data_IF_027590410150
#
_entry.id   IF_027590410150
#
_cell.length_a   1.000
_cell.length_b   1.000
_cell.length_c   1.000
_cell.angle_alpha   90.00
_cell.angle_beta   90.00
_cell.angle_gamma   90.00
#
_symmetry.space_group_name_H-M   'P 1'
#
loop_
_entity.id
_entity.type
_entity.pdbx_description
1 polymer ?
#
# COMPACT_ATOMS: atom_id res chain seq x y z
N UNK A 1 42.16 23.81 -6.67
CA UNK A 1 40.76 23.78 -6.09
C UNK A 1 39.89 23.18 -6.77
N UNK A 2 39.63 21.89 -6.60
CA UNK A 2 38.68 20.60 -7.73
C UNK A 2 37.53 21.06 -6.35
N UNK A 3 36.74 21.34 -6.90
CA UNK A 3 35.29 21.78 -6.68
C UNK A 3 34.66 20.12 -6.19
N UNK A 4 34.74 19.40 -5.04
CA UNK A 4 33.71 18.13 -4.84
C UNK A 4 32.28 18.64 -5.13
N UNK A 5 31.88 18.55 -6.32
CA UNK A 5 30.51 18.08 -6.09
C UNK A 5 30.10 17.31 -5.48
N UNK A 6 29.17 17.45 -3.97
CA UNK A 6 28.72 16.64 -3.24
C UNK A 6 27.08 16.20 -3.93
N UNK A 7 27.15 15.29 -4.34
CA UNK A 7 26.00 14.67 -5.29
C UNK A 7 25.15 14.02 -4.12
N UNK A 8 24.44 14.59 -3.61
CA UNK A 8 23.59 14.22 -2.32
C UNK A 8 22.89 12.77 -3.14
N UNK A 9 22.75 11.93 -3.59
CA UNK A 9 22.28 10.42 -3.97
C UNK A 9 21.19 10.46 -2.46
N UNK A 10 19.43 11.21 -3.18
CA UNK A 10 18.82 10.89 -2.33
C UNK A 10 18.35 9.45 -3.08
N UNK A 11 18.38 8.47 -1.78
CA UNK A 11 17.60 7.66 -2.10
C UNK A 11 16.33 7.40 -1.74
N UNK A 12 15.48 6.86 -3.12
CA UNK A 12 14.34 6.88 -2.47
C UNK A 12 14.07 6.06 -1.26
N UNK A 13 13.49 6.64 -0.75
CA UNK A 13 12.75 5.47 0.82
C UNK A 13 12.03 4.46 0.50
N UNK A 14 12.06 3.24 0.39
CA UNK A 14 10.93 2.32 -0.28
C UNK A 14 10.07 1.73 1.43
N UNK A 15 8.86 1.67 0.91
CA UNK A 15 8.20 1.07 2.44
C UNK A 15 8.47 -0.43 2.84
N UNK A 16 9.46 -1.10 1.75
CA UNK A 16 9.91 -2.44 2.66
C UNK A 16 10.91 -2.99 1.01
N UNK A 17 11.36 -4.42 1.87
CA UNK A 17 12.15 -4.99 0.26
C UNK A 17 11.39 -5.65 -0.42
N UNK A 18 9.91 -5.57 -0.33
CA UNK A 18 9.06 -6.65 -2.22
C UNK A 18 9.36 -4.69 -2.96
N UNK A 19 8.70 -3.50 -1.94
CA UNK A 19 8.52 -2.30 -2.94
C UNK A 19 9.86 -2.36 -3.82
N UNK A 20 11.21 -2.15 -2.90
CA UNK A 20 13.00 -2.33 -3.90
C UNK A 20 12.61 -3.50 -4.98
N UNK A 21 12.55 -4.48 -4.48
CA UNK A 21 12.09 -5.87 -5.56
C UNK A 21 11.43 -5.21 -7.01
N UNK A 22 10.29 -4.65 -6.61
CA UNK A 22 9.33 -4.38 -7.48
C UNK A 22 9.86 -3.00 -8.57
N UNK A 23 10.51 -1.95 -7.77
CA UNK A 23 10.70 -0.90 -8.34
C UNK A 23 12.03 -1.42 -9.50
N UNK A 24 12.93 -2.16 -8.32
CA UNK A 24 14.16 -2.96 -9.83
C UNK A 24 13.74 -3.95 -11.08
N UNK A 25 12.40 -4.59 -10.85
CA UNK A 25 11.60 -5.29 -11.76
C UNK A 25 11.63 -4.00 -13.10
N UNK A 26 10.66 -3.07 -12.86
CA UNK A 26 10.37 -1.85 -13.43
C UNK A 26 11.26 -1.17 -13.99
N UNK A 27 12.26 -0.68 -13.20
CA UNK A 27 13.10 -0.36 -13.40
C UNK A 27 14.04 -0.65 -15.03
N UNK A 28 14.35 -1.92 -15.04
CA UNK A 28 15.16 -2.71 -15.76
C UNK A 28 13.88 -3.76 -16.85
N UNK A 29 12.77 -3.47 -16.55
CA UNK A 29 11.56 -3.83 -17.70
C UNK A 29 11.86 -5.01 -17.42
N UNK A 30 11.85 -6.08 -16.60
CA UNK A 30 12.08 -7.29 -16.27
C UNK A 30 10.87 -7.81 -16.17
N UNK A 31 10.92 -9.40 -16.74
CA UNK A 31 9.11 -10.28 -16.45
C UNK A 31 9.43 -10.58 -14.90
N UNK A 32 8.18 -10.38 -14.33
CA UNK A 32 7.83 -10.42 -13.13
C UNK A 32 7.69 -12.23 -12.96
N UNK A 33 7.60 -13.23 -13.85
CA UNK A 33 7.23 -14.02 -14.10
C UNK A 33 8.42 -15.10 -14.17
N UNK A 34 9.37 -14.12 -14.85
CA UNK A 34 10.98 -14.81 -14.86
C UNK A 34 11.99 -13.77 -14.82
N UNK A 35 11.92 -13.79 -13.24
CA UNK A 35 13.25 -12.64 -12.52
C UNK A 35 14.31 -13.23 -12.39
N UNK A 36 15.43 -12.76 -13.33
CA UNK A 36 16.75 -12.73 -13.24
C UNK A 36 17.16 -12.71 -11.79
N UNK A 37 17.31 -14.05 -10.90
CA UNK A 37 17.52 -13.84 -9.78
C UNK A 37 18.99 -13.43 -9.52
N UNK A 38 20.11 -13.76 -10.18
CA UNK A 38 21.28 -13.54 -10.23
C UNK A 38 21.53 -11.78 -10.08
N UNK A 39 20.47 -11.42 -11.26
CA UNK A 39 21.09 -9.76 -11.01
C UNK A 39 20.02 -9.03 -9.96
N UNK A 40 18.85 -9.15 -9.76
CA UNK A 40 17.94 -8.87 -8.90
C UNK A 40 19.11 -8.83 -7.22
N UNK A 41 19.48 -10.48 -6.90
CA UNK A 41 20.31 -10.00 -5.74
C UNK A 41 21.42 -9.36 -5.69
N UNK A 42 21.70 -9.54 -6.79
CA UNK A 42 22.93 -8.02 -7.21
C UNK A 42 23.12 -6.87 -6.28
N UNK A 43 21.79 -6.26 -7.13
CA UNK A 43 21.43 -5.06 -7.34
C UNK A 43 20.55 -4.66 -5.85
N UNK A 44 19.81 -5.67 -5.16
CA UNK A 44 19.53 -5.68 -4.09
C UNK A 44 20.49 -5.87 -2.24
N UNK A 45 21.42 -6.14 -2.84
CA UNK A 45 22.69 -6.28 -1.65
C UNK A 45 23.56 -5.16 -1.92
N UNK A 46 23.54 -4.72 -2.90
CA UNK A 46 24.27 -3.41 -3.31
C UNK A 46 23.54 -2.54 -2.89
N UNK A 47 22.65 -2.36 -2.70
CA UNK A 47 21.55 -1.53 -2.50
C UNK A 47 21.69 -0.91 -0.53
N UNK A 48 21.56 -2.57 0.01
CA UNK A 48 21.52 -2.91 1.20
C UNK A 48 22.67 -2.03 1.83
N UNK A 49 24.17 -2.47 1.39
CA UNK A 49 25.63 -2.06 1.26
C UNK A 49 25.53 -0.69 1.22
N UNK A 50 24.86 -0.08 0.59
CA UNK A 50 24.64 1.44 0.39
C UNK A 50 24.23 2.45 1.68
N UNK A 51 22.59 1.77 1.86
CA UNK A 51 21.88 1.93 3.18
C UNK A 51 23.10 2.08 4.52
N UNK A 52 23.88 1.17 4.48
CA UNK A 52 25.22 0.71 5.97
C UNK A 52 25.94 1.30 6.06
N UNK A 53 26.54 2.10 4.69
CA UNK A 53 27.54 2.62 4.47
C UNK A 53 26.98 4.09 4.73
N UNK A 54 25.14 4.61 4.87
CA UNK A 54 25.15 5.91 4.71
C UNK A 54 24.35 5.78 6.71
N UNK A 55 25.31 4.87 7.18
CA UNK A 55 24.55 4.70 8.99
C UNK A 55 22.67 4.33 9.01
N UNK A 56 21.90 4.27 7.51
CA UNK A 56 20.66 4.02 8.19
C UNK A 56 20.46 2.41 9.20
N UNK A 57 19.78 2.69 10.01
CA UNK A 57 19.18 1.42 10.40
C UNK A 57 18.30 0.45 9.80
N UNK A 58 18.90 -0.54 9.15
CA UNK A 58 18.58 -1.60 8.10
C UNK A 58 17.22 -2.77 9.10
N UNK A 59 16.28 -2.02 8.36
CA UNK A 59 14.94 -3.55 8.75
C UNK A 59 15.39 -4.99 8.68
N UNK A 60 15.01 -5.68 9.64
CA UNK A 60 15.11 -6.99 9.42
C UNK A 60 14.48 -7.59 8.39
N UNK A 61 13.52 -7.20 7.90
CA UNK A 61 12.71 -7.65 6.99
C UNK A 61 14.07 -7.84 5.60
N UNK A 62 14.31 -6.49 5.21
CA UNK A 62 15.24 -6.43 4.11
C UNK A 62 16.58 -7.71 4.24
N UNK A 63 16.58 -7.98 5.72
CA UNK A 63 17.75 -9.15 6.03
C UNK A 63 17.30 -10.41 5.32
N UNK A 64 16.06 -10.75 5.67
CA UNK A 64 15.49 -11.65 5.60
C UNK A 64 15.19 -12.05 4.08
N UNK A 65 14.61 -11.01 3.49
CA UNK A 65 14.60 -11.23 2.31
C UNK A 65 16.03 -11.33 1.18
N UNK A 66 17.12 -10.45 1.86
CA UNK A 66 18.30 -10.99 1.49
C UNK A 66 18.47 -12.28 1.35
N UNK A 67 18.65 -12.99 2.80
CA UNK A 67 19.00 -14.24 2.81
C UNK A 67 18.25 -15.36 1.69
N UNK A 68 16.68 -15.22 1.82
CA UNK A 68 15.70 -15.73 0.42
C UNK A 68 16.61 -15.56 -0.81
N UNK A 69 16.42 -14.17 -1.39
CA UNK A 69 17.24 -14.07 -2.36
C UNK A 69 18.59 -14.84 -2.83
N UNK A 70 19.28 -14.96 -1.48
CA UNK A 70 20.54 -15.13 -1.90
C UNK A 70 20.57 -17.23 -1.84
N UNK A 71 19.02 -17.99 -1.13
CA UNK A 71 18.78 -19.47 -0.95
C UNK A 71 18.32 -19.82 -2.38
N UNK A 72 17.67 -18.90 -2.81
CA UNK A 72 17.21 -18.80 -4.21
C UNK A 72 18.55 -19.04 -5.61
N UNK A 73 18.99 -18.17 -5.75
CA UNK A 73 20.09 -18.02 -6.58
C UNK A 73 21.00 -18.97 -6.46
N UNK A 74 21.56 -19.71 -4.77
CA UNK A 74 22.50 -20.81 -4.89
C UNK A 74 21.44 -21.77 -5.20
N UNK A 75 19.92 -22.58 -5.16
CA UNK A 75 19.33 -23.28 -5.49
C UNK A 75 19.40 -23.46 -6.96
N UNK A 76 19.10 -21.75 -7.91
CA UNK A 76 19.09 -22.09 -9.38
C UNK A 76 20.51 -22.66 -10.38
N UNK A 77 21.70 -22.03 -9.25
CA UNK A 77 22.98 -22.42 -9.68
C UNK A 77 23.21 -24.03 -9.37
N UNK A 78 22.63 -25.05 -8.85
CA UNK A 78 23.01 -26.08 -8.79
C UNK A 78 22.64 -27.26 -9.74
N UNK A 79 23.28 -28.08 -10.27
CA UNK A 79 23.16 -29.11 -11.57
C UNK A 79 21.56 -29.80 -11.47
N UNK A 80 21.15 -29.58 -10.37
CA UNK A 80 20.50 -30.98 -9.98
C UNK A 80 18.98 -30.20 -9.46
N UNK A 81 17.71 -30.05 -10.49
CA UNK A 81 16.39 -29.36 -9.85
C UNK A 81 16.33 -30.19 -8.73
N UNK A 82 15.10 -29.20 -7.96
CA UNK A 82 14.79 -29.96 -6.68
C UNK A 82 13.05 -30.99 -7.49
N UNK A 83 12.82 -31.73 -7.16
CA UNK A 83 11.82 -32.44 -7.83
C UNK A 83 10.65 -32.46 -6.03
N UNK A 84 9.03 -32.01 -6.97
CA UNK A 84 8.18 -32.81 -5.94
C UNK A 84 7.67 -34.19 -5.99
N UNK A 85 7.36 -34.46 -4.90
CA UNK A 85 6.94 -36.00 -4.71
C UNK A 85 6.21 -36.72 -5.70
N UNK A 86 5.79 -35.95 -7.05
CA UNK A 86 5.33 -36.36 -8.28
C UNK A 86 6.81 -36.11 -9.41
N UNK A 87 7.51 -35.87 -9.37
CA UNK A 87 9.09 -35.59 -9.80
C UNK A 87 8.85 -34.41 -10.98
N UNK A 88 8.20 -33.72 -10.54
CA UNK A 88 7.92 -32.52 -11.10
C UNK A 88 9.32 -31.50 -10.92
N UNK A 89 9.96 -30.68 -12.04
CA UNK A 89 10.61 -29.57 -11.07
C UNK A 89 9.92 -28.55 -10.81
N UNK A 90 10.64 -28.04 -9.12
CA UNK A 90 10.39 -26.93 -8.40
C UNK A 90 11.26 -25.88 -9.14
N UNK A 91 10.38 -24.96 -9.26
CA UNK A 91 10.73 -23.50 -9.51
C UNK A 91 11.40 -23.07 -8.31
N UNK A 92 12.62 -22.58 -7.73
CA UNK A 92 13.17 -21.95 -6.13
C UNK A 92 12.48 -20.92 -6.45
N UNK A 93 12.13 -19.95 -7.37
CA UNK A 93 11.65 -18.50 -7.66
C UNK A 93 9.80 -18.52 -7.35
N UNK A 94 9.53 -19.56 -7.15
CA UNK A 94 7.62 -19.39 -7.42
C UNK A 94 7.00 -18.79 -6.31
N UNK A 95 7.38 -19.03 -4.91
CA UNK A 95 7.11 -18.36 -3.43
C UNK A 95 7.33 -16.61 -4.09
N UNK A 96 8.52 -16.24 -4.17
CA UNK A 96 8.77 -15.21 -3.96
C UNK A 96 8.15 -14.55 -4.99
N UNK A 97 7.75 -14.70 -6.66
CA UNK A 97 6.79 -14.55 -7.50
C UNK A 97 5.64 -14.16 -6.80
N UNK A 98 4.94 -14.99 -6.18
CA UNK A 98 3.70 -14.80 -5.70
C UNK A 98 3.15 -13.93 -4.58
N UNK A 99 4.52 -13.65 -3.67
CA UNK A 99 4.69 -12.75 -2.47
C UNK A 99 4.50 -10.70 -3.75
N UNK A 100 5.58 -10.91 -4.64
CA UNK A 100 5.88 -9.67 -5.64
C UNK A 100 4.10 -9.57 -6.18
N UNK A 101 3.84 -10.62 -6.94
CA UNK A 101 2.07 -10.44 -7.37
C UNK A 101 1.42 -9.58 -6.76
N UNK A 102 1.17 -10.36 -5.38
CA UNK A 102 0.37 -10.26 -4.00
C UNK A 102 0.59 -8.56 -3.69
N UNK A 103 1.90 -8.23 -3.31
CA UNK A 103 2.21 -6.92 -2.88
C UNK A 103 2.02 -6.05 -3.95
N UNK A 104 2.50 -6.10 -5.37
CA UNK A 104 1.79 -5.23 -6.32
C UNK A 104 0.35 -5.15 -6.27
N UNK A 105 0.09 -6.13 -6.23
CA UNK A 105 -1.99 -6.26 -6.08
C UNK A 105 -2.32 -5.39 -4.95
N UNK A 106 -1.88 -5.07 -4.07
CA UNK A 106 -2.25 -4.54 -2.49
C UNK A 106 -1.38 -3.12 -3.21
N UNK A 107 -0.75 -2.83 -3.35
CA UNK A 107 -0.25 -1.20 -3.54
C UNK A 107 -0.49 -0.47 -5.02
N UNK A 108 -1.52 -0.97 -5.63
CA UNK A 108 -1.92 -0.61 -6.69
C UNK A 108 -3.34 0.03 -6.27
N UNK A 109 -4.07 -0.68 -4.95
CA UNK A 109 -5.18 -0.13 -4.32
C UNK A 109 -4.87 0.74 -3.30
N UNK A 110 -3.50 0.85 -2.57
CA UNK A 110 -3.52 1.81 -1.60
C UNK A 110 -3.82 3.32 -2.21
N UNK A 111 -3.69 3.85 -3.21
CA UNK A 111 -3.21 5.00 -3.66
C UNK A 111 -5.02 5.66 -4.10
N UNK A 112 -5.88 4.26 -4.21
CA UNK A 112 -7.00 4.43 -4.27
C UNK A 112 -8.33 4.83 -2.68
N UNK A 113 -7.56 4.15 -1.40
CA UNK A 113 -8.14 4.04 -0.56
C UNK A 113 -7.56 5.46 -0.04
N UNK A 114 -6.12 5.87 0.49
CA UNK A 114 -5.64 6.95 0.14
C UNK A 114 -6.78 8.57 -0.09
N UNK A 115 -6.88 8.66 -1.55
CA UNK A 115 -7.89 9.38 -2.08
C UNK A 115 -9.24 9.25 -1.34
N UNK A 116 -10.00 7.95 -1.05
CA UNK A 116 -11.08 8.24 -0.57
C UNK A 116 -11.10 8.65 1.01
N UNK A 117 -9.96 8.34 1.69
CA UNK A 117 -9.73 8.44 3.12
C UNK A 117 -9.70 10.38 2.77
N UNK A 118 -8.76 10.47 2.26
CA UNK A 118 -8.63 12.83 2.14
C UNK A 118 -10.32 12.61 1.63
N UNK A 119 -10.91 12.28 0.82
CA UNK A 119 -12.53 12.70 0.36
C UNK A 119 -12.97 12.62 1.70
N UNK A 120 -12.84 11.88 2.49
CA UNK A 120 -13.91 11.89 3.68
C UNK A 120 -13.38 12.22 4.97
N UNK A 121 -12.02 12.43 5.21
CA UNK A 121 -11.24 13.41 5.92
C UNK A 121 -11.80 15.10 5.76
N UNK A 122 -12.42 15.42 4.13
CA UNK A 122 -12.47 16.91 3.74
C UNK A 122 -14.03 17.11 4.65
N UNK A 123 -14.67 16.09 5.08
CA UNK A 123 -16.36 15.52 5.28
C UNK A 123 -16.17 16.52 6.99
N UNK A 124 -15.93 17.92 6.84
CA UNK A 124 -16.79 18.19 8.44
C UNK A 124 -17.94 17.58 9.07
N UNK A 125 -18.28 17.37 10.39
CA UNK A 125 -19.40 16.59 10.94
C UNK A 125 -20.26 18.03 11.16
N UNK A 126 -21.48 18.08 11.01
CA UNK A 126 -21.95 19.61 11.19
C UNK A 126 -22.10 19.50 12.80
N UNK A 127 -21.60 19.78 13.67
CA UNK A 127 -21.03 20.36 14.92
C UNK A 127 -22.54 20.61 15.45
N UNK A 128 -23.60 21.56 15.11
CA UNK A 128 -24.32 21.93 15.77
C UNK A 128 -25.47 21.47 15.29
N UNK A 129 -25.62 20.39 14.59
CA UNK A 129 -27.23 19.29 14.16
C UNK A 129 -28.34 19.53 15.78
N UNK A 130 -27.59 18.82 16.75
CA UNK A 130 -28.72 18.70 17.83
C UNK A 130 -29.09 20.38 18.34
N UNK A 131 -27.85 21.54 18.61
CA UNK A 131 -28.91 22.71 18.93
C UNK A 131 -29.47 22.97 17.76
N UNK A 132 -29.26 22.82 16.17
CA UNK A 132 -30.13 23.42 15.58
C UNK A 132 -31.49 22.54 15.31
N UNK A 133 -31.81 21.40 15.48
CA UNK A 133 -32.92 20.61 15.58
C UNK A 133 -33.67 21.01 16.88
N UNK A 134 -32.79 21.18 17.73
CA UNK A 134 -33.33 21.94 19.23
C UNK A 134 -34.22 23.23 19.42
N UNK A 135 -33.62 24.48 18.35
CA UNK A 135 -34.19 25.28 18.24
C UNK A 135 -34.95 25.53 17.27
N UNK A 136 -35.14 24.57 15.89
CA UNK A 136 -36.30 24.55 15.26
C UNK A 136 -37.21 23.92 15.83
N UNK A 137 -37.20 22.89 16.85
CA UNK A 137 -38.67 22.30 17.77
C UNK A 137 -38.86 23.12 18.47
N UNK A 138 -38.20 24.08 19.10
CA UNK A 138 -38.33 25.29 19.97
C UNK A 138 -39.29 26.46 19.50
N UNK A 139 -38.55 27.07 18.17
CA UNK A 139 -39.53 27.70 17.51
C UNK A 139 -40.39 27.44 16.87
N UNK A 140 -40.96 26.03 16.11
CA UNK A 140 -42.06 25.38 15.69
C UNK A 140 -43.19 25.51 16.97
N UNK A 141 -44.29 26.88 17.15
CA UNK A 141 -45.29 27.04 17.35
C UNK A 141 -46.03 25.67 17.05
N UNK A 142 -46.39 24.66 17.89
CA UNK A 142 -47.27 23.88 17.14
C UNK A 142 -48.78 24.54 17.20
N UNK A 143 -48.91 25.28 17.91
CA UNK A 143 -50.17 25.89 18.12
C UNK A 143 -50.96 27.03 17.45
N UNK A 144 -49.83 27.58 16.52
CA UNK A 144 -50.01 28.75 15.56
C UNK A 144 -50.40 27.80 14.39
N UNK A 145 -49.49 26.68 14.15
CA UNK A 145 -50.37 25.68 12.62
C UNK A 145 -51.33 25.16 13.03
N UNK A 146 -51.62 24.88 14.46
CA UNK A 146 -53.20 23.90 14.51
C UNK A 146 -54.09 25.02 14.13
N UNK A 147 -54.09 26.45 14.47
CA UNK A 147 -54.87 28.20 14.46
C UNK A 147 -55.76 27.44 13.08
N UNK A 148 -55.25 27.12 11.77
CA UNK A 148 -56.05 27.24 11.13
C UNK A 148 -56.60 25.72 10.63
N UNK A 149 -56.38 24.58 11.55
CA UNK A 149 -57.06 23.03 11.45
C UNK A 149 -58.58 23.43 12.45
N UNK A 150 -59.64 23.96 11.61
CA UNK A 150 -61.14 23.65 11.52
C UNK A 150 -61.29 21.95 11.94
N UNK A 151 -62.07 21.65 13.04
CA UNK A 151 -62.78 20.32 12.77
C UNK A 151 -63.62 19.81 11.34
N UNK A 152 -64.16 21.20 10.79
CA UNK A 152 -64.36 20.52 9.73
C UNK A 152 -63.43 20.42 8.26
N UNK A 153 -61.84 20.98 8.36
CA UNK A 153 -61.12 20.60 7.55
C UNK A 153 -60.40 18.99 8.24
N UNK A 154 -60.88 19.01 9.19
CA UNK A 154 -60.38 17.53 9.68
C UNK A 154 -60.78 16.09 9.28
N UNK A 155 -62.76 16.24 9.24
CA UNK A 155 -63.62 15.76 8.65
C UNK A 155 -63.51 15.45 7.28
N UNK A 156 -62.82 16.62 6.34
CA UNK A 156 -62.55 16.54 4.79
C UNK A 156 -61.46 15.40 5.13
N UNK A 157 -60.79 15.01 5.69
CA UNK A 157 -59.23 14.08 5.40
C UNK A 157 -60.05 12.32 5.46
N UNK A 158 -61.00 12.18 6.13
CA UNK A 158 -61.36 11.67 6.55
C UNK A 158 -62.37 10.85 5.61
#
# INVERSE_FOLDING_TARGET
MTTQENFEVKLPLFEGPFDLLLFFIERDELDIYDIPIAKITSDFLDYIHHMEHLNIELASEFILVAATLMRIKSKMLLPRPQLDEKGNEIDPREELVRHLLEYKKYKSVVDTFQKMEEQELMKEKRGNLLKELKTLAESTNVEAELQDVTVFKLMMVY
#
